data_IF_782734337490
#
_entry.id   IF_782734337490
#
_cell.length_a   1.000
_cell.length_b   1.000
_cell.length_c   1.000
_cell.angle_alpha   90.00
_cell.angle_beta   90.00
_cell.angle_gamma   90.00
#
_symmetry.space_group_name_H-M   'P 1'
#
loop_
_entity.id
_entity.type
_entity.pdbx_description
1 polymer ?
#
# COMPACT_ATOMS: atom_id res chain seq x y z
N UNK A 1 5.08 -19.18 -21.79
CA UNK A 1 4.73 -18.27 -22.71
C UNK A 1 3.70 -17.25 -22.05
N UNK A 2 3.98 -16.40 -21.86
CA UNK A 2 3.60 -15.23 -21.36
C UNK A 2 3.87 -13.88 -22.01
N UNK A 3 3.49 -13.66 -22.84
CA UNK A 3 4.10 -12.28 -23.87
C UNK A 3 3.73 -11.19 -22.93
N UNK A 4 4.47 -10.25 -22.34
CA UNK A 4 4.03 -9.21 -21.60
C UNK A 4 4.20 -8.15 -22.97
N UNK A 5 2.85 -8.05 -23.93
CA UNK A 5 2.84 -6.89 -24.53
C UNK A 5 2.81 -5.50 -24.42
N UNK A 6 4.20 -4.93 -24.28
CA UNK A 6 4.09 -3.54 -23.82
C UNK A 6 3.34 -2.87 -24.41
N UNK A 7 2.46 -2.50 -23.72
CA UNK A 7 1.42 -0.92 -23.41
C UNK A 7 2.11 0.11 -22.54
N UNK A 8 3.07 0.80 -23.63
CA UNK A 8 4.20 1.66 -23.51
C UNK A 8 3.79 2.88 -22.14
N UNK A 9 2.57 3.02 -21.41
CA UNK A 9 2.13 3.87 -20.96
C UNK A 9 1.97 3.30 -19.44
N UNK A 10 2.55 2.97 -19.01
CA UNK A 10 2.74 2.63 -17.25
C UNK A 10 4.22 1.83 -16.75
N UNK A 11 4.89 3.60 -16.08
CA UNK A 11 5.98 3.57 -15.31
C UNK A 11 5.85 2.85 -14.01
N UNK A 12 6.45 1.53 -13.87
CA UNK A 12 7.03 1.32 -12.40
C UNK A 12 7.91 1.54 -11.82
N UNK A 13 7.62 2.04 -10.49
CA UNK A 13 9.11 2.63 -10.08
C UNK A 13 9.34 1.21 -8.75
N UNK A 14 10.23 1.23 -8.20
CA UNK A 14 10.79 0.19 -7.51
C UNK A 14 11.35 0.75 -6.41
N UNK A 15 10.67 0.73 -4.95
CA UNK A 15 11.76 1.00 -3.64
C UNK A 15 11.39 -0.54 -2.88
N UNK A 16 13.10 -0.83 -2.84
CA UNK A 16 13.21 -2.30 -2.49
C UNK A 16 14.57 -2.11 -1.76
N UNK A 17 14.41 -3.01 -0.79
CA UNK A 17 16.03 -3.55 -0.35
C UNK A 17 17.00 -4.08 -1.53
N UNK A 18 18.35 -3.81 -1.09
CA UNK A 18 19.45 -3.42 -1.71
C UNK A 18 19.78 -5.19 -2.41
N UNK A 19 19.52 -6.32 -1.31
CA UNK A 19 19.32 -7.54 -1.24
C UNK A 19 18.41 -8.24 -2.25
N UNK A 20 17.77 -7.54 -2.75
CA UNK A 20 16.35 -8.22 -3.79
C UNK A 20 16.93 -7.58 -4.81
N UNK A 21 17.27 -6.33 -4.82
CA UNK A 21 17.21 -5.65 -6.12
C UNK A 21 17.54 -6.26 -7.99
N UNK A 22 18.74 -7.39 -7.44
CA UNK A 22 18.99 -7.98 -8.84
C UNK A 22 18.20 -9.03 -9.37
N UNK A 23 17.14 -9.67 -8.23
CA UNK A 23 15.94 -10.03 -8.66
C UNK A 23 15.07 -9.77 -9.53
N UNK A 24 14.27 -8.32 -8.86
CA UNK A 24 13.54 -7.54 -9.52
C UNK A 24 14.00 -6.72 -10.60
N UNK A 25 15.58 -6.62 -11.13
CA UNK A 25 15.81 -6.37 -12.10
C UNK A 25 15.62 -7.42 -13.30
N UNK A 26 16.05 -8.63 -12.87
CA UNK A 26 16.17 -9.52 -13.48
C UNK A 26 14.91 -9.93 -14.32
N UNK A 27 13.68 -9.96 -13.26
CA UNK A 27 12.34 -10.27 -13.46
C UNK A 27 11.78 -9.62 -14.21
N UNK A 28 11.90 -7.83 -14.35
CA UNK A 28 11.42 -6.77 -15.04
C UNK A 28 11.98 -6.57 -16.27
N UNK A 29 13.05 -7.16 -16.63
CA UNK A 29 13.74 -7.68 -18.17
C UNK A 29 13.06 -8.43 -18.79
N UNK A 30 12.72 -9.91 -17.78
CA UNK A 30 12.08 -10.68 -18.43
C UNK A 30 10.54 -10.69 -19.17
N UNK A 31 9.83 -9.49 -18.44
CA UNK A 31 8.94 -8.72 -18.50
C UNK A 31 8.95 -7.72 -19.62
N UNK A 32 9.96 -7.33 -20.31
CA UNK A 32 10.17 -6.27 -20.75
C UNK A 32 9.52 -4.90 -20.30
N UNK A 33 9.34 -4.44 -18.84
CA UNK A 33 9.26 -3.43 -18.46
C UNK A 33 10.04 -2.88 -17.61
N UNK A 34 9.67 -1.40 -18.01
CA UNK A 34 10.49 -0.25 -18.08
C UNK A 34 10.44 -0.10 -16.37
N UNK A 35 11.16 -0.29 -15.89
CA UNK A 35 11.60 -0.05 -14.44
C UNK A 35 12.77 1.28 -13.76
N UNK A 36 12.18 1.74 -12.80
CA UNK A 36 13.21 2.89 -12.01
C UNK A 36 12.97 2.26 -10.46
N UNK A 37 14.65 2.21 -10.27
CA UNK A 37 14.92 2.13 -8.69
C UNK A 37 15.27 3.10 -7.78
N UNK A 38 14.78 3.70 -6.87
CA UNK A 38 15.09 4.21 -6.01
C UNK A 38 15.92 3.47 -4.73
N UNK A 39 16.97 4.35 -3.81
CA UNK A 39 17.50 3.66 -2.43
C UNK A 39 16.46 4.02 -1.44
N UNK A 40 16.21 3.01 -0.66
CA UNK A 40 15.34 3.06 0.41
C UNK A 40 15.51 3.79 1.17
N UNK A 41 16.21 5.15 1.21
CA UNK A 41 15.74 6.19 2.12
C UNK A 41 14.58 6.56 2.69
N UNK A 42 14.25 7.02 3.47
CA UNK A 42 13.07 7.10 3.87
C UNK A 42 12.47 8.36 3.46
N UNK A 43 12.89 9.35 2.85
CA UNK A 43 12.79 10.95 2.12
C UNK A 43 12.71 10.51 0.98
N UNK A 44 13.65 9.36 -0.25
CA UNK A 44 13.57 9.19 -1.57
C UNK A 44 11.79 8.12 -1.50
N UNK A 45 11.36 7.25 -0.19
CA UNK A 45 9.96 6.78 -0.46
C UNK A 45 8.97 7.43 -0.41
N UNK A 46 8.71 8.47 0.37
CA UNK A 46 7.99 9.60 0.11
C UNK A 46 7.90 10.49 -1.08
N UNK A 47 8.80 11.30 -1.23
CA UNK A 47 8.71 11.68 -2.33
C UNK A 47 7.90 10.56 -4.08
N UNK A 48 8.53 9.22 -3.63
CA UNK A 48 8.41 8.61 -5.03
C UNK A 48 6.92 8.49 -4.43
N UNK A 49 6.12 7.99 -3.63
CA UNK A 49 4.85 7.90 -3.14
C UNK A 49 3.76 8.80 -3.90
N UNK A 50 4.50 10.80 -3.28
CA UNK A 50 3.76 11.46 -3.76
C UNK A 50 3.48 11.78 -5.27
N UNK A 51 4.97 11.47 -5.94
CA UNK A 51 4.68 11.49 -6.99
C UNK A 51 3.54 10.29 -8.23
N UNK A 52 3.41 9.04 -7.94
CA UNK A 52 2.39 7.76 -7.87
C UNK A 52 1.10 8.27 -8.24
N UNK A 53 0.63 7.67 -8.98
CA UNK A 53 -0.40 7.40 -9.44
C UNK A 53 -1.59 6.37 -8.50
N UNK A 54 -0.92 5.19 -8.29
CA UNK A 54 -1.28 4.02 -7.42
C UNK A 54 0.34 3.91 -6.84
N UNK A 55 -0.28 2.87 -5.03
CA UNK A 55 1.08 2.66 -4.54
C UNK A 55 0.33 1.01 -4.35
N UNK A 56 1.33 0.04 -4.41
CA UNK A 56 1.02 -1.03 -4.04
C UNK A 56 2.84 -1.36 -2.71
N UNK A 57 2.08 -2.01 -1.58
CA UNK A 57 2.92 -1.68 -0.49
C UNK A 57 3.00 -3.34 0.14
N UNK A 58 3.99 -3.75 0.61
CA UNK A 58 3.66 -5.07 1.70
C UNK A 58 4.01 -4.22 3.03
N UNK A 59 2.92 -4.61 3.41
CA UNK A 59 1.84 -4.47 5.19
C UNK A 59 3.43 -3.69 5.51
N UNK A 60 3.41 -1.95 5.72
CA UNK A 60 4.04 -1.64 6.78
C UNK A 60 3.93 0.12 7.05
N UNK A 61 4.92 0.71 7.36
CA UNK A 61 5.12 2.31 7.23
C UNK A 61 4.38 2.82 5.84
N UNK A 62 4.45 2.41 4.55
CA UNK A 62 4.74 2.32 3.58
C UNK A 62 2.84 3.03 3.13
N UNK A 63 2.30 1.61 3.54
CA UNK A 63 0.95 1.60 3.56
C UNK A 63 0.41 3.12 4.26
N UNK A 64 1.09 3.31 5.43
CA UNK A 64 0.22 4.44 6.46
C UNK A 64 0.80 5.91 5.55
N UNK A 65 1.97 5.54 5.06
CA UNK A 65 2.99 6.76 4.39
C UNK A 65 1.76 6.98 3.14
N UNK A 66 1.25 6.33 2.06
CA UNK A 66 0.47 6.60 0.98
C UNK A 66 -1.09 6.85 1.36
N UNK A 67 -1.14 6.02 2.20
CA UNK A 67 -2.86 6.45 2.50
C UNK A 67 -2.78 8.19 3.34
N UNK A 68 -1.95 8.77 3.89
CA UNK A 68 -1.66 9.77 4.87
C UNK A 68 -1.08 11.01 3.55
N UNK A 69 -0.77 10.51 2.50
CA UNK A 69 -0.22 11.50 1.34
C UNK A 69 -1.98 11.12 0.33
N UNK A 70 -2.90 10.81 0.92
CA UNK A 70 -3.81 10.44 -0.05
C UNK A 70 -4.12 9.50 -1.75
N UNK A 71 -2.97 9.19 -1.52
CA UNK A 71 -2.46 8.30 -2.63
C UNK A 71 -3.60 6.83 -2.90
N UNK A 72 -4.05 6.53 -3.73
CA UNK A 72 -4.60 4.84 -4.02
C UNK A 72 -3.73 4.01 -3.52
N UNK A 73 -3.86 3.09 -2.86
CA UNK A 73 -2.99 2.16 -2.33
C UNK A 73 -3.50 0.59 -1.98
N UNK A 74 -2.81 -0.47 -2.44
CA UNK A 74 -2.76 -1.88 -2.58
C UNK A 74 -2.27 -2.35 -1.01
N UNK A 75 -2.54 -2.88 -0.05
CA UNK A 75 -1.91 -3.75 0.58
C UNK A 75 -1.97 -5.18 0.02
N UNK A 76 -0.57 -5.34 -0.43
CA UNK A 76 -0.31 -7.14 -0.62
C UNK A 76 0.81 -7.70 0.33
N UNK A 77 -0.03 -8.99 0.86
CA UNK A 77 1.72 -9.95 1.42
C UNK A 77 1.42 -11.20 0.98
N UNK A 78 2.17 -12.04 0.85
CA UNK A 78 2.51 -13.41 0.61
C UNK A 78 3.38 -13.52 1.70
N UNK A 79 2.83 -15.03 2.45
CA UNK A 79 3.59 -15.94 2.85
C UNK A 79 3.40 -17.36 2.52
N UNK A 80 4.18 -18.23 2.85
CA UNK A 80 4.21 -19.76 2.70
C UNK A 80 2.66 -20.57 3.77
N UNK A 81 2.17 -21.22 2.95
CA UNK A 81 0.76 -22.27 3.48
C UNK A 81 1.10 -22.37 4.93
N UNK A 82 2.17 -22.87 5.79
CA UNK A 82 2.21 -23.15 6.77
C UNK A 82 2.00 -22.02 7.71
N UNK A 83 2.98 -20.76 7.44
CA UNK A 83 2.74 -19.90 8.10
C UNK A 83 1.53 -19.30 8.14
N UNK A 84 0.58 -19.01 6.92
CA UNK A 84 -0.97 -19.00 6.65
C UNK A 84 -1.82 -19.74 7.77
N UNK A 85 -1.39 -20.75 7.96
CA UNK A 85 -2.43 -21.47 8.88
C UNK A 85 -2.13 -20.96 9.93
N UNK A 86 -0.64 -21.13 10.60
CA UNK A 86 -0.32 -20.76 12.39
C UNK A 86 -0.86 -19.11 12.29
N UNK A 87 -0.75 -18.49 11.53
CA UNK A 87 -1.34 -17.00 11.42
C UNK A 87 -3.02 -17.39 11.28
N UNK A 88 -3.67 -17.94 10.99
CA UNK A 88 -4.74 -17.51 10.44
C UNK A 88 -5.86 -18.51 11.99
N UNK A 89 -4.91 -19.03 12.72
CA UNK A 89 -5.36 -19.88 14.03
C UNK A 89 -4.80 -18.81 15.43
N UNK A 90 -3.98 -17.97 15.24
CA UNK A 90 -3.64 -17.16 16.35
C UNK A 90 -3.84 -15.69 16.56
N UNK A 91 -4.27 -15.26 14.83
CA UNK A 91 -4.89 -13.63 14.57
C UNK A 91 -6.32 -13.71 14.88
N UNK A 92 -6.87 -12.82 15.63
CA UNK A 92 -8.15 -12.66 15.72
C UNK A 92 -8.61 -11.42 15.29
N UNK A 93 -7.38 -10.78 14.17
CA UNK A 93 -7.36 -9.40 14.30
C UNK A 93 -8.05 -9.33 12.38
N UNK A 94 -9.06 -8.79 12.09
CA UNK A 94 -9.43 -9.14 10.72
C UNK A 94 -8.72 -7.80 10.04
N UNK A 95 -7.77 -7.26 10.22
CA UNK A 95 -6.78 -5.73 9.09
C UNK A 95 -5.80 -6.37 9.36
N UNK A 96 -5.03 -6.44 9.06
CA UNK A 96 -3.50 -6.01 8.94
C UNK A 96 -2.77 -4.79 8.64
N UNK A 97 -3.06 -3.73 8.16
CA UNK A 97 -2.68 -2.97 8.02
C UNK A 97 -3.42 -1.93 8.87
N UNK A 98 -2.34 -1.07 8.91
CA UNK A 98 -2.75 -0.15 10.36
C UNK A 98 -3.65 0.61 9.88
N UNK A 99 -4.17 1.16 8.90
CA UNK A 99 -5.32 2.05 8.37
C UNK A 99 -6.66 1.43 8.45
N UNK A 100 -6.43 0.03 8.26
CA UNK A 100 -7.72 -0.25 8.24
C UNK A 100 -8.02 -0.94 9.56
N UNK A 101 -7.42 -1.02 9.98
CA UNK A 101 -7.15 -1.52 11.88
C UNK A 101 -7.40 -0.11 12.62
N UNK A 102 -6.96 1.02 12.55
CA UNK A 102 -7.52 1.96 13.19
C UNK A 102 -8.79 2.40 12.89
N UNK A 103 -9.10 2.30 11.47
CA UNK A 103 -10.62 2.46 10.76
C UNK A 103 -12.14 1.34 11.56
N UNK A 104 -11.16 -0.02 11.10
CA UNK A 104 -12.38 -0.87 11.83
C UNK A 104 -13.12 -1.07 10.77
N UNK A 105 -12.18 -0.54 9.87
CA UNK A 105 -12.91 -1.21 8.53
C UNK A 105 -11.85 -1.15 6.92
N UNK A 106 -12.30 -1.83 5.72
CA UNK A 106 -11.62 -2.00 5.04
C UNK A 106 -11.80 -0.76 4.22
N UNK A 107 -10.78 0.38 4.82
CA UNK A 107 -10.39 1.30 3.67
C UNK A 107 -10.04 1.30 2.69
N UNK A 108 -8.84 0.43 2.77
CA UNK A 108 -7.85 0.14 1.63
C UNK A 108 -7.90 -1.74 1.29
N UNK A 109 -7.80 -1.90 -0.14
CA UNK A 109 -7.86 -3.40 -0.24
C UNK A 109 -6.86 -4.17 -0.16
N UNK A 110 -7.08 -4.88 1.19
CA UNK A 110 -6.12 -6.42 1.18
C UNK A 110 -6.07 -7.75 0.94
N UNK A 111 -5.16 -7.90 -0.07
CA UNK A 111 -4.52 -8.35 -1.03
C UNK A 111 -3.87 -9.48 -0.09
N UNK A 112 -4.03 -10.34 0.88
CA UNK A 112 -3.88 -10.89 2.17
C UNK A 112 -3.50 -12.49 2.14
N UNK A 113 -1.95 -13.27 1.68
CA UNK A 113 -1.88 -14.59 2.13
C UNK A 113 -2.69 -15.16 0.71
N UNK A 114 -3.98 -16.17 0.46
CA UNK A 114 -4.60 -16.50 -0.55
C UNK A 114 -5.13 -15.30 -1.34
N UNK A 115 -5.45 -14.62 -0.87
CA UNK A 115 -5.77 -13.07 -2.16
C UNK A 115 -4.82 -12.46 -2.36
N UNK A 116 -3.42 -12.62 -2.26
CA UNK A 116 -2.31 -12.34 -2.82
C UNK A 116 -2.04 -12.59 -4.46
N UNK A 117 -3.16 -12.83 -5.34
CA UNK A 117 -2.79 -13.20 -6.41
C UNK A 117 -2.81 -12.33 -7.86
N UNK A 118 -1.82 -12.58 -8.65
CA UNK A 118 -2.23 -11.50 -9.73
C UNK A 118 -3.29 -11.27 -10.24
N UNK A 119 -4.33 -11.59 -10.24
CA UNK A 119 -5.76 -11.32 -11.13
C UNK A 119 -6.22 -10.56 -10.17
N UNK A 120 -6.30 -10.78 -8.85
CA UNK A 120 -6.49 -9.82 -7.97
C UNK A 120 -6.01 -8.36 -7.85
N UNK A 121 -4.96 -8.53 -8.06
CA UNK A 121 -3.62 -7.35 -7.73
C UNK A 121 -3.86 -6.71 -9.39
N UNK A 122 -4.06 -6.64 -10.76
CA UNK A 122 -4.56 -6.30 -11.57
C UNK A 122 -5.56 -6.19 -12.10
N UNK A 123 -6.66 -6.51 -11.08
CA UNK A 123 -8.29 -5.88 -11.23
C UNK A 123 -8.56 -4.54 -10.13
N UNK A 124 -7.20 -4.70 -8.43
CA UNK A 124 -7.41 -3.33 -8.45
C UNK A 124 -6.60 -2.62 -8.38
N UNK A 125 -5.40 -2.46 -9.49
CA UNK A 125 -4.51 -1.76 -9.98
C UNK A 125 -6.05 -1.22 -11.11
N UNK A 126 -6.58 -1.74 -12.23
CA UNK A 126 -7.52 -0.95 -12.99
C UNK A 126 -8.41 -0.42 -12.59
N UNK A 127 -8.78 -1.11 -11.54
CA UNK A 127 -9.64 -0.33 -10.83
C UNK A 127 -9.32 0.95 -9.97
N UNK A 128 -8.08 1.22 -9.33
CA UNK A 128 -7.83 2.45 -8.80
C UNK A 128 -7.16 3.11 -9.73
N UNK A 129 -6.66 2.80 -10.69
CA UNK A 129 -6.03 3.51 -11.69
C UNK A 129 -6.98 4.20 -12.85
N UNK A 130 -8.24 3.90 -12.85
CA UNK A 130 -9.27 4.42 -13.28
C UNK A 130 -10.14 5.86 -12.53
N UNK A 131 -9.75 7.13 -13.58
CA UNK A 131 -10.15 8.51 -12.06
C UNK A 131 -11.45 8.37 -12.25
N UNK A 132 -12.42 7.79 -12.90
CA UNK A 132 -13.58 7.53 -13.31
C UNK A 132 -14.02 6.45 -12.67
N UNK A 133 -13.63 5.69 -11.91
CA UNK A 133 -14.45 4.57 -11.44
C UNK A 133 -14.69 4.95 -9.82
N UNK A 134 -16.06 4.39 -9.72
CA UNK A 134 -16.68 5.02 -8.27
C UNK A 134 -15.91 4.03 -7.37
N UNK A 135 -15.16 3.31 -7.32
CA UNK A 135 -14.16 2.17 -5.95
C UNK A 135 -13.28 3.54 -5.79
N UNK A 136 -12.56 4.04 -7.31
CA UNK A 136 -11.27 4.95 -6.92
C UNK A 136 -11.85 6.16 -5.91
N UNK A 137 -13.10 6.57 -6.41
CA UNK A 137 -13.56 7.95 -5.79
C UNK A 137 -13.72 7.51 -4.17
N UNK A 138 -14.11 5.96 -4.13
CA UNK A 138 -14.89 5.93 -2.40
C UNK A 138 -13.82 5.66 -1.80
N UNK A 139 -12.08 4.81 -2.42
CA UNK A 139 -10.99 4.42 -1.92
C UNK A 139 -10.14 6.22 -1.72
N UNK A 140 -10.34 6.82 -1.97
CA UNK A 140 -9.77 8.05 -1.74
C UNK A 140 -10.86 9.54 -0.68
N UNK A 141 -11.76 9.42 -1.21
CA UNK A 141 -12.85 9.63 0.28
C UNK A 141 -12.71 8.86 1.47
N UNK A 142 -12.57 7.25 1.69
CA UNK A 142 -12.15 6.93 2.55
C UNK A 142 -10.51 7.39 3.29
N UNK A 143 -9.54 7.36 2.76
CA UNK A 143 -8.34 7.70 3.24
C UNK A 143 -8.53 9.31 3.30
N UNK A 144 -9.52 10.05 3.29
CA UNK A 144 -9.51 11.88 3.40
C UNK A 144 -9.68 11.58 4.62
N UNK A 145 -11.32 10.64 4.73
CA UNK A 145 -11.66 10.39 6.26
C UNK A 145 -10.81 10.20 7.23
N UNK A 146 -10.07 9.34 7.31
CA UNK A 146 -9.27 8.18 8.30
C UNK A 146 -7.98 9.98 7.90
N UNK A 147 -7.63 10.16 7.24
CA UNK A 147 -6.94 11.32 7.30
C UNK A 147 -7.44 12.38 8.33
N UNK A 148 -8.47 12.75 8.36
CA UNK A 148 -8.98 13.89 9.22
C UNK A 148 -9.57 13.43 10.73
N UNK A 149 -9.55 12.28 10.69
CA UNK A 149 -9.85 11.57 12.10
C UNK A 149 -8.64 11.30 12.72
N UNK A 150 -7.39 10.90 12.05
CA UNK A 150 -6.30 11.39 12.49
C UNK A 150 -5.28 12.72 13.40
N UNK A 151 -5.82 13.22 12.38
CA UNK A 151 -5.27 14.52 13.05
C UNK A 151 -5.96 15.34 13.71
N UNK A 152 -7.72 15.58 13.91
CA UNK A 152 -8.11 15.95 14.78
C UNK A 152 -7.94 14.86 16.55
N UNK A 153 -7.60 13.60 16.31
CA UNK A 153 -7.25 12.74 17.57
C UNK A 153 -5.42 13.45 18.02
N UNK A 154 -4.74 13.80 17.06
CA UNK A 154 -3.06 14.39 17.10
C UNK A 154 -4.05 15.76 18.26
N UNK A 155 -4.61 17.07 17.59
CA UNK A 155 -4.74 18.11 17.66
C UNK A 155 -5.37 17.99 19.35
N UNK A 156 -6.21 16.91 19.51
CA UNK A 156 -7.17 16.62 20.95
C UNK A 156 -5.57 16.39 22.23
N UNK A 157 -4.63 15.44 21.60
CA UNK A 157 -3.76 15.17 22.48
C UNK A 157 -2.58 16.03 22.54
N UNK A 158 -2.32 16.85 21.87
CA UNK A 158 -1.54 18.15 21.85
C UNK A 158 -2.31 19.49 22.68
N UNK A 159 -3.46 19.76 22.98
CA UNK A 159 -3.75 20.65 23.77
C UNK A 159 -3.43 20.73 25.49
N UNK A 160 -3.10 22.01 25.90
CA UNK A 160 -2.02 21.65 27.10
C UNK A 160 -3.40 21.90 28.05
N UNK A 161 -3.81 21.03 28.22
CA UNK A 161 -4.90 21.20 29.07
C UNK A 161 -4.52 20.66 30.92
N UNK A 162 -3.78 19.77 30.86
CA UNK A 162 -3.30 18.31 31.77
C UNK A 162 -1.92 18.77 32.03
N UNK A 163 -0.80 19.09 31.71
CA UNK A 163 0.07 19.11 32.07
C UNK A 163 0.79 20.11 33.37
N UNK A 164 -0.27 20.32 34.11
CA UNK A 164 0.10 21.99 35.10
C UNK A 164 -0.91 21.74 36.39
N UNK A 165 -1.38 19.93 36.32
CA UNK A 165 -1.30 19.12 37.37
C UNK A 165 -0.93 17.77 37.82
N UNK A 166 0.53 17.94 38.53
CA UNK A 166 1.31 16.84 39.37
C UNK A 166 2.63 17.60 39.60
#
# INVERSE_FOLDING_TARGET
LRQCTGDSSVDVTFIAAQSVRHQVIQLANDCNADIVFHDGSQFAARSVIDSSDLVIAASGTAVLEAALSLKPVICIYKCDWISQTIAKRRAKVRFVSIPNIMSDEEIIPELIFEKCRPDLIIHWIQTLMNHQDPLRIHHLTQLLNFKTQLLSKHAENDLPSDRASK
#
